data_IF_990763373616
#
_entry.id   IF_990763373616
#
_cell.length_a   1.000
_cell.length_b   1.000
_cell.length_c   1.000
_cell.angle_alpha   90.00
_cell.angle_beta   90.00
_cell.angle_gamma   90.00
#
_symmetry.space_group_name_H-M   'P 1'
#
loop_
_entity.id
_entity.type
_entity.pdbx_description
1 polymer ?
#
# COMPACT_ATOMS: atom_id res chain seq x y z
N UNK A 1 -26.53 -5.47 1.84
CA UNK A 1 -25.60 -5.24 2.68
C UNK A 1 -24.25 -4.81 2.28
N UNK A 2 -23.78 -4.19 2.88
CA UNK A 2 -22.33 -3.89 2.41
C UNK A 2 -21.45 -4.56 3.28
N UNK A 3 -21.24 -5.39 2.65
CA UNK A 3 -20.32 -6.64 3.37
C UNK A 3 -18.95 -6.07 3.21
N UNK A 4 -18.62 -5.53 4.55
CA UNK A 4 -17.21 -5.38 4.63
C UNK A 4 -16.05 -6.89 4.52
N UNK A 5 -15.05 -6.39 4.03
CA UNK A 5 -14.06 -7.40 3.46
C UNK A 5 -13.29 -7.68 4.43
N UNK A 6 -13.15 -9.15 4.33
CA UNK A 6 -12.61 -9.64 6.24
C UNK A 6 -10.82 -9.21 6.07
N UNK A 7 -10.19 -9.13 5.08
CA UNK A 7 -9.23 -7.99 4.59
C UNK A 7 -8.91 -6.70 5.44
N UNK A 8 -10.33 -6.18 5.95
CA UNK A 8 -10.64 -4.76 6.33
C UNK A 8 -10.17 -4.90 7.96
N UNK A 9 -10.53 -5.78 8.28
CA UNK A 9 -10.34 -5.82 9.90
C UNK A 9 -8.84 -6.12 10.15
N UNK A 10 -7.83 -6.95 9.00
CA UNK A 10 -6.98 -7.11 9.22
C UNK A 10 -5.86 -5.98 9.13
N UNK A 11 -6.26 -4.94 8.10
CA UNK A 11 -5.94 -3.54 8.02
C UNK A 11 -6.08 -2.65 9.30
N UNK A 12 -6.80 -3.22 10.40
CA UNK A 12 -6.82 -2.40 11.25
C UNK A 12 -6.46 -2.75 12.63
N UNK A 13 -5.22 -4.11 12.64
CA UNK A 13 -4.72 -4.30 13.93
C UNK A 13 -3.63 -3.15 13.94
N UNK A 14 -3.95 -2.58 15.44
CA UNK A 14 -3.44 -1.74 15.88
C UNK A 14 -1.48 -2.15 16.30
N UNK A 15 -1.13 -2.60 15.18
CA UNK A 15 0.60 -3.12 15.49
C UNK A 15 1.45 -2.10 15.71
N UNK A 16 2.34 -2.13 16.18
CA UNK A 16 3.75 -1.43 16.30
C UNK A 16 4.37 -1.39 14.92
N UNK A 17 5.01 -0.53 14.08
CA UNK A 17 5.93 -0.57 13.44
C UNK A 17 7.64 -1.01 13.34
N UNK A 18 7.47 -1.46 14.31
CA UNK A 18 8.63 -1.44 15.15
C UNK A 18 8.55 -3.56 15.72
N UNK A 19 7.75 -4.28 14.87
CA UNK A 19 7.39 -5.37 15.21
C UNK A 19 8.48 -6.38 15.01
N UNK A 20 9.22 -7.10 15.74
CA UNK A 20 9.74 -8.02 15.41
C UNK A 20 9.06 -9.13 14.25
N UNK A 21 10.60 -9.52 13.41
CA UNK A 21 10.36 -10.48 12.30
C UNK A 21 8.81 -11.71 12.24
N UNK A 22 8.81 -12.63 13.28
CA UNK A 22 7.76 -13.29 13.99
C UNK A 22 6.32 -12.67 13.74
N UNK A 23 6.49 -11.57 14.26
CA UNK A 23 5.13 -11.12 14.05
C UNK A 23 4.58 -10.51 12.30
N UNK A 24 5.80 -9.95 11.71
CA UNK A 24 5.21 -10.09 10.70
C UNK A 24 4.75 -10.85 9.61
N UNK A 25 5.85 -11.87 9.75
CA UNK A 25 5.23 -13.49 9.01
C UNK A 25 3.45 -14.00 9.62
N UNK A 26 3.32 -13.99 10.78
CA UNK A 26 2.50 -14.07 11.47
C UNK A 26 1.11 -13.21 10.38
N UNK A 27 1.51 -11.92 10.50
CA UNK A 27 -0.11 -10.65 9.43
C UNK A 27 0.14 -10.82 8.42
N UNK A 28 1.31 -10.95 7.66
CA UNK A 28 0.98 -11.32 5.92
C UNK A 28 0.96 -12.47 5.91
N UNK A 29 0.77 -13.26 6.78
CA UNK A 29 0.00 -14.56 5.77
C UNK A 29 -1.17 -14.61 6.56
N UNK A 30 -1.79 -13.65 7.58
CA UNK A 30 -3.25 -13.94 7.60
C UNK A 30 -4.13 -13.07 6.75
N UNK A 31 -3.02 -11.75 6.06
CA UNK A 31 -3.67 -11.22 4.75
C UNK A 31 -3.79 -12.11 3.90
N UNK A 32 -2.74 -12.96 3.34
CA UNK A 32 -2.48 -13.83 2.05
C UNK A 32 -3.81 -14.57 2.06
N UNK A 33 -4.06 -15.57 3.42
CA UNK A 33 -4.79 -16.58 3.79
C UNK A 33 -6.39 -15.59 3.75
N UNK A 34 -6.43 -14.33 3.60
CA UNK A 34 -7.96 -13.96 3.31
C UNK A 34 -7.58 -13.19 1.80
N UNK A 35 -7.01 -14.13 0.77
CA UNK A 35 -6.57 -13.73 -0.38
C UNK A 35 -6.14 -12.69 -0.75
N UNK A 36 -5.49 -11.63 0.36
CA UNK A 36 -4.37 -10.82 -0.75
C UNK A 36 -3.16 -11.10 -0.96
N UNK A 37 -2.15 -10.17 -1.96
CA UNK A 37 -1.27 -10.83 -2.57
C UNK A 37 -0.34 -9.64 -1.89
N UNK A 38 0.93 -10.17 -1.40
CA UNK A 38 1.33 -8.95 -0.77
C UNK A 38 3.10 -9.19 -1.18
N UNK A 39 3.33 -7.91 -0.88
CA UNK A 39 5.26 -7.53 -1.50
C UNK A 39 5.87 -6.91 -0.18
N UNK A 40 7.11 -7.22 -0.24
CA UNK A 40 8.17 -6.34 1.40
C UNK A 40 8.05 -4.92 0.27
N UNK A 41 8.18 -3.98 0.87
CA UNK A 41 8.65 -2.74 0.51
C UNK A 41 10.05 -2.02 0.96
N UNK A 42 10.94 -1.97 0.73
CA UNK A 42 12.19 -0.82 1.27
C UNK A 42 11.93 -0.45 2.46
N UNK A 43 12.71 -0.34 3.48
CA UNK A 43 12.32 -0.26 4.95
C UNK A 43 12.09 1.57 4.86
N UNK A 44 11.32 1.98 5.76
CA UNK A 44 11.45 3.43 6.39
C UNK A 44 12.26 3.71 7.21
N UNK A 45 13.22 4.49 6.72
CA UNK A 45 14.30 5.27 7.11
C UNK A 45 14.08 6.30 8.70
N UNK A 46 13.89 6.47 9.38
CA UNK A 46 14.37 8.31 10.13
C UNK A 46 15.45 8.01 10.61
N UNK A 47 16.18 9.47 10.35
CA UNK A 47 17.85 9.38 11.01
C UNK A 47 17.76 9.76 12.45
N UNK A 48 18.01 9.15 13.21
CA UNK A 48 17.92 9.60 14.87
C UNK A 48 19.32 11.03 14.55
N UNK A 49 18.40 12.08 16.01
CA UNK A 49 19.14 13.05 16.46
C UNK A 49 20.60 12.47 16.91
N UNK A 50 20.58 11.43 17.69
CA UNK A 50 22.21 11.43 18.03
C UNK A 50 22.68 10.02 17.15
N UNK A 51 22.37 10.18 16.46
CA UNK A 51 22.75 8.87 15.58
C UNK A 51 24.19 9.29 15.34
N UNK A 52 25.25 7.94 15.82
CA UNK A 52 26.43 7.78 15.15
C UNK A 52 26.51 8.13 13.37
N UNK A 53 28.33 8.43 13.45
CA UNK A 53 28.69 8.69 12.24
C UNK A 53 28.57 6.84 11.15
N UNK A 54 28.78 5.66 11.90
CA UNK A 54 28.83 4.41 11.67
C UNK A 54 26.80 4.05 11.27
N UNK A 55 26.06 4.66 12.24
CA UNK A 55 25.01 4.41 11.84
C UNK A 55 24.08 5.19 10.93
N UNK A 56 24.34 6.68 10.92
CA UNK A 56 24.20 7.28 9.12
C UNK A 56 24.62 6.85 8.29
N UNK A 57 25.87 5.97 7.97
CA UNK A 57 26.67 5.60 7.08
C UNK A 57 25.65 3.97 6.59
N UNK A 58 25.46 3.40 7.59
CA UNK A 58 24.21 2.22 7.04
C UNK A 58 23.22 2.60 6.87
N UNK A 59 22.52 3.41 7.66
CA UNK A 59 21.46 3.85 7.08
C UNK A 59 21.33 4.45 5.45
N UNK A 60 22.07 5.71 5.35
CA UNK A 60 22.28 6.01 3.69
C UNK A 60 22.52 4.87 2.74
N UNK A 61 23.20 4.43 2.96
CA UNK A 61 23.48 2.50 1.90
C UNK A 61 22.13 1.69 2.09
N UNK A 62 21.21 1.55 3.25
CA UNK A 62 20.33 0.99 3.03
C UNK A 62 19.24 1.46 2.73
N UNK A 63 19.13 3.04 2.94
CA UNK A 63 18.00 3.87 1.82
C UNK A 63 18.29 3.49 0.37
N UNK A 64 19.84 3.99 -0.12
CA UNK A 64 20.27 3.83 -1.20
C UNK A 64 20.28 2.65 -2.29
N UNK A 65 20.08 1.57 -1.38
CA UNK A 65 19.70 -0.05 -1.87
C UNK A 65 18.40 -0.03 -2.05
N UNK A 66 17.63 -0.03 -0.88
CA UNK A 66 16.29 -0.67 -1.21
C UNK A 66 15.61 0.71 -0.49
N UNK A 67 14.99 1.98 -1.49
CA UNK A 67 14.24 2.99 -1.33
C UNK A 67 12.80 2.73 -0.84
N UNK A 68 12.96 3.97 0.47
CA UNK A 68 11.13 3.77 1.05
C UNK A 68 10.39 3.60 -0.03
N UNK A 69 9.39 2.74 0.37
CA UNK A 69 7.80 2.84 -0.45
C UNK A 69 8.10 1.82 -1.98
N UNK A 70 9.62 1.21 -2.63
CA UNK A 70 9.75 0.52 -3.42
C UNK A 70 9.94 -0.97 -3.28
N UNK A 71 9.32 -1.81 -4.25
CA UNK A 71 9.52 -3.49 -3.99
C UNK A 71 10.79 -3.60 -3.70
N UNK A 72 11.41 -4.58 -2.22
CA UNK A 72 12.40 -5.48 -2.43
C UNK A 72 12.88 -5.78 -3.89
N UNK A 73 13.90 -5.71 -4.26
CA UNK A 73 14.50 -6.38 -5.19
C UNK A 73 14.63 -8.05 -5.46
N UNK A 74 14.47 -8.65 -6.62
CA UNK A 74 13.99 -9.98 -6.29
C UNK A 74 15.40 -10.50 -5.80
N UNK A 75 14.73 -12.08 -5.03
CA UNK A 75 15.99 -13.02 -4.75
C UNK A 75 16.23 -13.76 -6.05
N UNK A 76 17.78 -13.90 -5.80
CA UNK A 76 18.22 -14.74 -7.18
C UNK A 76 18.88 -16.31 -6.00
N UNK A 77 18.58 -16.10 -5.31
CA UNK A 77 19.53 -17.42 -4.32
C UNK A 77 18.24 -18.29 -3.55
N UNK A 78 18.74 -19.31 -3.01
CA UNK A 78 18.08 -19.99 -1.76
C UNK A 78 16.25 -20.62 -2.57
N UNK A 79 15.79 -20.80 -1.09
CA UNK A 79 14.03 -21.03 -1.78
C UNK A 79 13.24 -19.87 -2.78
N UNK A 80 13.65 -18.79 -2.47
CA UNK A 80 13.18 -18.11 -3.98
C UNK A 80 13.45 -17.41 -4.75
N UNK A 81 14.39 -17.78 -5.34
CA UNK A 81 15.33 -18.09 -6.59
C UNK A 81 14.09 -18.07 -7.80
N UNK A 82 13.77 -17.39 -8.47
CA UNK A 82 12.75 -17.72 -9.81
C UNK A 82 11.57 -17.39 -9.03
N UNK A 83 11.48 -17.29 -7.74
CA UNK A 83 9.95 -16.43 -7.13
C UNK A 83 9.71 -14.64 -7.59
N UNK A 84 8.85 -14.64 -8.20
CA UNK A 84 8.39 -13.08 -8.56
C UNK A 84 8.79 -12.16 -6.98
N UNK A 85 7.90 -10.74 -6.98
CA UNK A 85 8.33 -10.09 -5.87
C UNK A 85 7.02 -10.37 -5.18
N UNK A 86 5.65 -10.97 -5.72
CA UNK A 86 4.70 -11.06 -5.10
C UNK A 86 4.23 -12.00 -4.89
N UNK A 87 3.58 -12.46 -3.36
CA UNK A 87 3.42 -13.48 -2.47
C UNK A 87 2.10 -13.93 -2.45
N UNK A 88 1.40 -14.46 -3.03
CA UNK A 88 -0.23 -15.08 -2.95
C UNK A 88 -0.02 -16.35 -2.10
N UNK A 89 0.79 -17.09 -1.72
CA UNK A 89 1.50 -18.21 -1.02
C UNK A 89 1.81 -17.80 0.18
N UNK A 90 0.82 -18.36 1.49
CA UNK A 90 1.43 -17.97 2.75
C UNK A 90 3.03 -18.60 2.96
N UNK A 91 3.22 -19.83 2.94
CA UNK A 91 5.02 -20.45 2.91
C UNK A 91 5.51 -19.53 2.23
N UNK A 92 5.88 -18.83 1.36
CA UNK A 92 6.70 -17.74 0.86
C UNK A 92 6.86 -16.56 1.49
N UNK A 93 5.62 -16.29 2.13
CA UNK A 93 5.64 -14.85 2.97
C UNK A 93 6.98 -15.12 4.07
N UNK A 94 7.17 -16.50 4.78
CA UNK A 94 7.71 -16.78 5.73
C UNK A 94 9.08 -16.23 5.34
N UNK A 95 9.40 -16.44 3.93
CA UNK A 95 10.55 -16.95 3.66
C UNK A 95 11.07 -15.61 2.95
N UNK A 96 10.36 -14.71 2.14
CA UNK A 96 10.60 -13.67 1.91
C UNK A 96 10.36 -12.31 3.51
N UNK A 97 10.15 -12.52 4.06
CA UNK A 97 10.02 -11.87 5.70
C UNK A 97 11.49 -11.98 6.03
N UNK A 98 11.70 -13.56 6.24
CA UNK A 98 13.64 -13.69 6.88
C UNK A 98 14.34 -13.04 6.10
N UNK A 99 14.04 -13.39 4.74
CA UNK A 99 15.06 -12.88 3.62
C UNK A 99 14.92 -11.47 3.80
N UNK A 100 14.28 -10.32 4.27
CA UNK A 100 14.36 -9.09 4.23
C UNK A 100 14.80 -8.96 5.50
N UNK A 101 14.66 -9.48 6.58
CA UNK A 101 15.63 -8.82 7.85
C UNK A 101 17.04 -9.44 7.23
N UNK A 102 17.32 -10.13 7.13
CA UNK A 102 18.58 -10.41 6.92
C UNK A 102 19.81 -9.78 5.73
N UNK A 103 18.84 -9.42 4.80
CA UNK A 103 18.99 -8.13 3.57
C UNK A 103 19.61 -6.90 4.60
N UNK A 104 18.05 -6.07 5.63
CA UNK A 104 18.78 -5.08 6.36
C UNK A 104 20.03 -5.26 7.33
N UNK A 105 20.30 -6.42 8.03
CA UNK A 105 21.10 -6.63 8.97
C UNK A 105 22.50 -6.71 8.38
N UNK A 106 22.75 -7.48 7.03
CA UNK A 106 23.45 -7.45 6.19
C UNK A 106 23.75 -6.30 5.47
N UNK A 107 23.44 -5.61 5.11
CA UNK A 107 23.69 -3.64 4.82
C UNK A 107 24.27 -3.00 5.89
N UNK A 108 23.57 -2.90 6.92
CA UNK A 108 23.78 -2.09 8.05
C UNK A 108 24.55 -2.62 9.37
N UNK A 109 24.81 -4.05 9.46
CA UNK A 109 25.39 -4.76 10.41
C UNK A 109 24.58 -5.01 11.21
N UNK A 110 24.63 -6.20 11.66
CA UNK A 110 23.49 -7.14 12.33
C UNK A 110 23.52 -6.05 13.75
N UNK A 111 24.71 -5.95 14.39
CA UNK A 111 24.27 -5.60 16.13
C UNK A 111 23.72 -4.13 15.92
N UNK A 112 24.21 -3.38 15.04
CA UNK A 112 24.07 -2.12 14.96
C UNK A 112 22.31 -1.70 14.50
N UNK A 113 22.17 -2.58 13.37
CA UNK A 113 20.65 -2.86 12.82
C UNK A 113 19.56 -2.83 14.38
N UNK A 114 20.26 -4.13 15.37
CA UNK A 114 18.99 -4.27 16.68
C UNK A 114 18.76 -3.18 17.28
N UNK A 115 19.82 -2.16 17.50
CA UNK A 115 19.81 -1.01 17.97
C UNK A 115 18.71 -0.27 17.12
N UNK A 116 19.31 0.05 15.91
CA UNK A 116 18.48 0.81 15.28
C UNK A 116 16.40 0.45 14.93
N UNK A 117 16.80 -0.56 14.73
CA UNK A 117 15.20 -1.07 14.73
C UNK A 117 14.06 -1.02 16.44
N UNK A 118 15.02 -1.19 17.54
CA UNK A 118 14.32 -0.52 18.81
C UNK A 118 14.05 0.75 18.94
N UNK A 119 14.59 1.72 18.61
CA UNK A 119 14.92 3.29 18.56
C UNK A 119 13.75 3.49 17.50
N UNK A 120 12.98 2.66 16.35
CA UNK A 120 12.77 2.82 15.14
C UNK A 120 12.70 3.88 14.23
N UNK A 121 14.56 3.82 14.05
CA UNK A 121 15.43 4.13 12.88
C UNK A 121 14.92 3.82 12.02
N UNK A 122 14.94 1.88 12.29
CA UNK A 122 14.18 1.11 10.63
C UNK A 122 12.97 0.66 11.17
N UNK A 123 12.07 0.95 10.75
CA UNK A 123 10.43 0.15 9.98
C UNK A 123 10.62 -0.62 9.27
N UNK A 124 9.88 -1.95 9.22
CA UNK A 124 9.69 -2.80 8.27
C UNK A 124 8.12 -2.29 7.47
N UNK A 125 8.22 -2.51 6.00
CA UNK A 125 7.69 -2.44 5.27
C UNK A 125 7.10 -2.92 3.69
N UNK A 126 5.68 -3.03 3.55
CA UNK A 126 4.93 -4.06 2.97
C UNK A 126 3.85 -3.34 2.71
N UNK A 127 3.56 -4.03 1.37
CA UNK A 127 2.07 -3.53 0.37
C UNK A 127 1.55 -4.79 0.20
N UNK A 128 0.02 -4.43 -0.40
CA UNK A 128 -0.89 -5.45 -0.90
C UNK A 128 -0.56 -4.90 -1.91
N UNK A 129 -0.91 -5.96 -3.35
CA UNK A 129 -0.46 -6.06 -4.74
C UNK A 129 -2.27 -5.89 -5.33
N UNK A 130 -3.27 -4.31 -5.06
CA UNK A 130 -4.86 -4.53 -5.25
C UNK A 130 -4.98 -5.65 -6.46
N UNK A 131 -4.36 -5.38 -7.33
CA UNK A 131 -4.80 -6.49 -8.68
C UNK A 131 -4.78 -7.74 -8.55
N UNK A 132 -3.55 -8.42 -8.16
CA UNK A 132 -3.31 -9.74 -7.51
C UNK A 132 -3.88 -10.12 -6.63
N UNK A 133 -4.66 -9.22 -5.53
CA UNK A 133 -5.50 -9.47 -4.22
C UNK A 133 -7.09 -9.30 -5.12
N UNK A 134 -7.52 -9.26 -6.19
CA UNK A 134 -8.83 -9.34 -6.61
C UNK A 134 -9.79 -7.52 -6.10
N UNK A 135 -8.39 -6.73 -5.82
CA UNK A 135 -9.15 -5.15 -5.45
C UNK A 135 -8.61 -4.17 -6.49
N UNK A 136 -9.38 -3.30 -6.03
CA UNK A 136 -9.29 -1.87 -6.71
C UNK A 136 -8.82 -0.97 -6.04
N UNK A 137 -7.79 -0.24 -5.76
CA UNK A 137 -7.15 0.76 -5.18
C UNK A 137 -7.60 2.50 -5.77
N UNK A 138 -8.01 3.22 -5.46
CA UNK A 138 -7.97 5.01 -6.00
C UNK A 138 -7.53 5.37 -4.58
N UNK A 139 -6.58 6.08 -4.89
CA UNK A 139 -5.58 7.49 -4.28
C UNK A 139 -6.26 8.59 -4.79
N UNK A 140 -6.02 9.04 -3.02
CA UNK A 140 -6.78 11.00 -3.68
C UNK A 140 -5.55 11.34 -3.15
N UNK A 141 -4.97 12.56 -3.88
CA UNK A 141 -3.73 13.16 -3.11
C UNK A 141 -3.85 14.20 -2.11
N UNK A 142 -4.94 14.47 -1.56
CA UNK A 142 -4.90 15.53 -0.51
C UNK A 142 -6.14 16.10 -0.62
N UNK A 143 -6.36 17.30 0.54
CA UNK A 143 -8.17 17.30 1.30
C UNK A 143 -8.55 18.05 -0.24
N UNK A 144 -8.10 18.87 -0.79
CA UNK A 144 -9.04 19.39 -1.72
C UNK A 144 -9.26 18.69 -2.57
N UNK A 145 -8.84 17.60 -3.05
CA UNK A 145 -8.99 16.25 -3.88
C UNK A 145 -10.07 15.47 -3.31
N UNK A 146 -10.16 15.11 -2.04
CA UNK A 146 -10.78 14.12 -1.40
C UNK A 146 -12.34 15.35 -1.32
N UNK A 147 -12.21 16.26 -1.44
CA UNK A 147 -13.71 17.15 -0.79
C UNK A 147 -14.38 16.93 -2.88
N UNK A 148 -13.70 17.03 -4.01
CA UNK A 148 -13.80 17.11 -4.85
C UNK A 148 -14.50 15.14 -5.22
N UNK A 149 -13.63 14.56 -4.75
CA UNK A 149 -14.15 13.18 -5.12
C UNK A 149 -15.04 12.78 -4.38
N UNK A 150 -15.58 13.24 -2.88
CA UNK A 150 -16.79 12.85 -1.98
C UNK A 150 -17.75 13.95 -2.86
N UNK A 151 -17.93 14.61 -3.66
CA UNK A 151 -18.74 14.96 -4.53
C UNK A 151 -19.16 14.49 -5.49
N UNK A 152 -18.18 13.92 -6.65
CA UNK A 152 -18.48 13.59 -7.53
C UNK A 152 -19.11 12.23 -7.44
N UNK A 153 -18.40 11.01 -6.43
CA UNK A 153 -18.85 9.68 -5.93
C UNK A 153 -20.23 9.89 -5.35
N UNK A 154 -20.78 11.18 -4.87
CA UNK A 154 -22.42 10.99 -4.31
C UNK A 154 -23.14 11.92 -5.90
N UNK A 155 -22.91 12.35 -7.05
CA UNK A 155 -23.45 12.73 -8.05
C UNK A 155 -23.46 11.34 -9.03
N UNK A 156 -21.89 10.99 -8.71
CA UNK A 156 -22.25 9.83 -9.83
C UNK A 156 -22.91 8.36 -9.50
N UNK A 157 -22.77 8.08 -8.29
CA UNK A 157 -23.50 7.48 -7.34
C UNK A 157 -25.09 7.20 -7.61
N UNK A 158 -25.81 8.51 -7.04
CA UNK A 158 -26.75 8.71 -6.96
C UNK A 158 -26.93 8.88 -5.57
N UNK A 159 -26.27 8.65 -4.61
CA UNK A 159 -26.18 7.89 -3.24
C UNK A 159 -25.73 9.05 -2.30
N UNK A 160 -26.24 10.08 -1.77
CA UNK A 160 -25.89 11.11 -0.61
C UNK A 160 -24.76 10.51 0.23
N UNK A 161 -25.42 9.36 1.08
CA UNK A 161 -23.79 9.00 2.02
C UNK A 161 -22.72 8.98 1.37
N UNK A 162 -22.50 8.71 0.11
CA UNK A 162 -21.24 8.64 -0.54
C UNK A 162 -20.49 9.45 -0.67
N UNK A 163 -20.99 11.06 0.33
CA UNK A 163 -19.72 11.93 0.49
C UNK A 163 -19.18 12.20 1.85
N UNK A 164 -19.82 11.27 2.24
CA UNK A 164 -19.38 10.85 4.02
C UNK A 164 -18.56 9.53 3.98
N UNK A 165 -18.42 9.13 2.74
CA UNK A 165 -17.61 7.88 3.21
C UNK A 165 -15.98 8.08 3.39
N UNK A 166 -16.01 7.51 4.40
CA UNK A 166 -13.96 7.43 4.70
C UNK A 166 -12.81 6.54 4.16
N UNK A 167 -11.73 7.41 3.93
CA UNK A 167 -10.75 6.14 3.04
C UNK A 167 -10.55 5.23 3.38
N UNK A 168 -9.95 4.13 2.82
CA UNK A 168 -9.37 2.87 3.91
C UNK A 168 -8.57 2.82 4.29
N UNK A 169 -7.87 3.50 4.02
CA UNK A 169 -6.09 4.01 4.62
C UNK A 169 -6.13 5.52 4.45
N UNK A 170 -5.56 5.96 5.40
CA UNK A 170 -4.74 7.30 5.51
C UNK A 170 -3.27 6.83 5.53
N UNK A 171 -2.40 7.41 4.45
CA UNK A 171 -1.27 7.57 4.17
C UNK A 171 -0.11 8.23 4.06
N UNK A 172 0.83 8.32 4.71
CA UNK A 172 1.42 9.79 5.20
C UNK A 172 1.80 10.80 3.96
N UNK A 173 1.79 10.27 3.06
CA UNK A 173 2.41 11.66 2.35
C UNK A 173 1.17 11.82 1.35
N UNK A 174 -0.40 11.35 1.65
CA UNK A 174 -1.53 11.99 0.96
C UNK A 174 -2.33 13.08 2.21
N UNK A 175 -1.36 14.11 2.22
CA UNK A 175 -1.97 15.12 3.62
C UNK A 175 -3.30 15.66 2.86
N UNK A 176 -4.55 14.68 4.16
CA UNK A 176 -5.85 15.14 3.97
C UNK A 176 -6.86 14.51 3.13
N UNK A 177 -5.80 13.57 1.86
CA UNK A 177 -6.31 12.70 1.16
C UNK A 177 -6.98 11.13 1.65
N UNK A 178 -5.85 10.28 1.36
CA UNK A 178 -6.48 9.15 1.32
C UNK A 178 -6.82 7.91 0.37
N UNK A 179 -6.34 6.61 0.49
CA UNK A 179 -6.25 5.78 -0.19
C UNK A 179 -8.12 5.01 0.14
N UNK A 180 -8.83 4.59 -0.97
CA UNK A 180 -9.74 3.69 -0.59
C UNK A 180 -9.81 2.40 -1.55
N UNK A 181 -9.59 1.53 -0.85
CA UNK A 181 -9.07 0.07 -1.64
C UNK A 181 -11.24 -0.79 -1.38
N UNK A 182 -10.98 -1.41 -2.57
CA UNK A 182 -12.25 -1.81 -3.21
C UNK A 182 -12.01 -3.24 -3.48
N UNK A 183 -12.83 -4.00 -3.00
CA UNK A 183 -13.01 -5.76 -3.70
C UNK A 183 -13.50 -5.90 -5.06
N UNK A 184 -12.80 -6.21 -5.77
CA UNK A 184 -13.63 -7.15 -7.28
C UNK A 184 -13.75 -8.35 -7.48
N UNK A 185 -14.74 -8.64 -8.15
CA UNK A 185 -14.70 -9.88 -8.64
C UNK A 185 -13.37 -10.85 -9.06
N UNK A 186 -13.46 -12.12 -8.79
CA UNK A 186 -12.48 -12.61 -9.11
C UNK A 186 -12.20 -12.76 -10.65
N UNK A 187 -11.15 -12.49 -10.91
CA UNK A 187 -10.83 -12.28 -12.69
C UNK A 187 -11.10 -10.91 -12.97
N UNK A 188 -11.70 -9.84 -12.42
CA UNK A 188 -12.07 -8.60 -12.80
C UNK A 188 -10.37 -7.64 -12.93
N UNK A 189 -9.67 -8.09 -14.03
CA UNK A 189 -8.69 -6.72 -13.64
C UNK A 189 -9.15 -5.23 -14.41
N UNK A 190 -8.40 -4.88 -13.35
CA UNK A 190 -8.73 -2.69 -13.49
C UNK A 190 -7.35 -2.66 -13.40
N UNK A 191 -6.60 -2.24 -14.83
CA UNK A 191 -5.41 -1.75 -15.44
C UNK A 191 -5.04 0.01 -14.22
N UNK A 192 -3.98 -0.01 -14.48
CA UNK A 192 -4.08 1.31 -13.66
C UNK A 192 -4.43 2.17 -14.29
N UNK A 193 -4.99 3.37 -14.11
CA UNK A 193 -5.51 4.06 -14.60
C UNK A 193 -5.46 5.71 -13.75
N UNK A 194 -4.74 6.78 -14.41
CA UNK A 194 -4.78 8.70 -14.01
C UNK A 194 -6.57 8.76 -14.66
N UNK A 195 -7.55 9.16 -13.75
CA UNK A 195 -8.68 10.08 -14.24
C UNK A 195 -8.65 11.41 -13.79
N UNK A 196 -9.38 12.22 -14.73
CA UNK A 196 -9.94 12.96 -14.41
C UNK A 196 -11.14 13.64 -13.90
N UNK A 197 -11.44 13.53 -12.51
CA UNK A 197 -12.39 13.77 -11.60
C UNK A 197 -13.29 15.55 -11.70
N UNK A 198 -14.34 15.63 -11.96
CA UNK A 198 -14.96 17.16 -11.80
C UNK A 198 -15.52 16.80 -10.89
N UNK A 199 -16.01 18.33 -10.14
CA UNK A 199 -16.72 18.47 -8.62
C UNK A 199 -17.54 19.91 -9.52
N UNK A 200 -18.39 20.00 -8.39
CA UNK A 200 -18.79 21.63 -7.89
C UNK A 200 -18.05 22.76 -8.47
N UNK A 201 -18.52 23.56 -8.94
CA UNK A 201 -17.71 24.82 -9.42
C UNK A 201 -16.49 24.26 -10.58
N UNK A 202 -16.86 23.37 -11.47
CA UNK A 202 -15.60 23.35 -12.54
C UNK A 202 -13.97 22.53 -12.00
N UNK A 203 -14.48 21.97 -11.05
CA UNK A 203 -13.08 21.70 -10.27
C UNK A 203 -12.60 20.17 -10.71
N UNK A 204 -11.20 20.30 -11.40
CA UNK A 204 -10.93 19.09 -12.03
C UNK A 204 -9.87 18.74 -10.75
N UNK A 205 -9.91 16.88 -10.80
CA UNK A 205 -8.35 16.69 -9.98
C UNK A 205 -8.36 15.56 -10.53
N UNK A 206 -6.24 15.43 -10.64
CA UNK A 206 -6.13 13.76 -11.19
C UNK A 206 -6.47 12.68 -9.86
N UNK A 207 -6.86 11.42 -10.34
CA UNK A 207 -6.78 10.14 -9.47
C UNK A 207 -6.53 8.97 -9.76
N UNK A 208 -5.55 8.42 -8.96
CA UNK A 208 -5.03 7.40 -9.64
C UNK A 208 -5.67 6.25 -9.23
N UNK A 209 -6.30 5.05 -10.21
CA UNK A 209 -6.94 3.76 -9.29
C UNK A 209 -6.19 2.62 -10.27
N UNK A 210 -6.33 1.51 -9.83
CA UNK A 210 -5.89 -0.02 -10.69
C UNK A 210 -5.35 -0.85 -9.95
N UNK A 211 -4.46 -1.50 -10.68
CA UNK A 211 -3.77 -1.99 -9.93
C UNK A 211 -2.12 -1.33 -9.48
N UNK A 212 -2.55 -1.26 -8.13
CA UNK A 212 -0.77 -0.47 -7.36
C UNK A 212 -0.69 -1.38 -6.23
N UNK A 213 0.45 -0.65 -6.03
CA UNK A 213 0.61 -1.31 -4.42
C UNK A 213 0.31 -0.29 -3.46
N UNK A 214 -0.27 -0.89 -2.22
CA UNK A 214 -1.44 -0.36 -1.84
C UNK A 214 -0.20 -0.75 -0.22
N UNK A 215 0.14 0.43 0.58
CA UNK A 215 1.02 0.07 1.71
C UNK A 215 -0.28 -0.70 2.93
N UNK A 216 0.58 -1.02 3.39
CA UNK A 216 -0.18 -2.10 5.00
C UNK A 216 0.18 -1.55 6.04
N UNK A 217 -1.01 -1.40 6.91
CA UNK A 217 -0.72 -1.11 8.35
C UNK A 217 0.42 -2.40 8.92
N UNK A 218 1.50 -1.94 10.06
CA UNK A 218 1.91 -0.96 10.12
C UNK A 218 3.20 0.04 9.60
N UNK A 219 3.51 -0.43 8.63
CA UNK A 219 3.77 -0.16 7.65
C UNK A 219 4.38 1.33 7.68
N UNK A 220 5.47 1.91 7.89
CA UNK A 220 5.27 3.87 8.00
C UNK A 220 6.42 4.19 6.73
N UNK A 221 5.83 5.46 6.60
CA UNK A 221 6.52 6.36 5.65
C UNK A 221 6.91 7.91 6.49
N UNK A 222 8.30 8.07 6.00
CA UNK A 222 8.76 9.12 6.99
C UNK A 222 8.89 9.18 8.25
N UNK A 223 8.73 7.91 9.00
CA UNK A 223 8.12 7.83 10.44
C UNK A 223 6.90 7.92 11.00
N UNK A 224 5.96 8.11 9.41
CA UNK A 224 4.65 8.00 10.39
C UNK A 224 3.44 6.65 9.57
N UNK A 225 2.89 6.12 10.46
CA UNK A 225 2.38 4.88 9.92
C UNK A 225 1.18 4.99 9.59
N UNK A 226 1.03 4.47 8.74
CA UNK A 226 -0.27 3.98 7.55
C UNK A 226 -0.97 3.90 8.57
N UNK A 227 -2.48 4.03 8.44
CA UNK A 227 -3.42 3.94 9.64
C UNK A 227 -4.93 3.73 8.94
N UNK A 228 -5.54 2.81 9.56
CA UNK A 228 -6.73 2.16 8.86
C UNK A 228 -7.82 2.64 9.16
N UNK A 229 -8.72 3.73 8.36
CA UNK A 229 -9.56 4.86 8.48
C UNK A 229 -11.13 3.85 8.83
N UNK A 230 -11.35 3.17 7.16
CA UNK A 230 -12.53 2.91 6.68
C UNK A 230 -12.28 1.69 6.11
N UNK A 231 -13.73 1.18 5.82
CA UNK A 231 -13.81 -0.49 5.56
C UNK A 231 -13.08 -0.06 4.34
N UNK A 232 -13.00 -1.61 3.60
CA UNK A 232 -12.84 -2.15 2.66
C UNK A 232 -14.00 -2.53 1.80
N UNK A 233 -14.53 -2.03 0.57
CA UNK A 233 -16.00 -2.07 0.31
C UNK A 233 -15.71 -2.81 -0.86
N UNK A 234 -17.10 -3.57 -1.17
CA UNK A 234 -17.56 -4.22 -2.70
C UNK A 234 -16.91 -2.48 -4.04
N UNK A 235 -16.48 -3.35 -4.94
CA UNK A 235 -16.21 -2.41 -5.91
C UNK A 235 -17.80 -1.96 -6.36
N UNK A 236 -18.10 -0.89 -6.31
CA UNK A 236 -20.03 0.02 -6.54
C UNK A 236 -19.52 -0.43 -8.31
N UNK A 237 -20.99 -0.59 -9.21
CA UNK A 237 -21.08 -0.62 -10.24
C UNK A 237 -20.76 0.76 -11.01
N UNK A 238 -21.21 1.90 -10.26
CA UNK A 238 -20.81 2.92 -10.85
C UNK A 238 -19.51 3.35 -11.38
N UNK A 239 -18.56 3.09 -9.79
CA UNK A 239 -17.32 3.16 -10.43
C UNK A 239 -16.39 2.58 -10.47
N UNK A 240 -17.16 0.99 -10.92
CA UNK A 240 -16.34 -0.04 -11.87
C UNK A 240 -16.38 0.83 -13.42
N UNK A 241 -17.53 0.79 -13.52
CA UNK A 241 -18.16 1.67 -15.11
C UNK A 241 -17.46 2.79 -15.47
N UNK A 242 -17.00 3.61 -14.51
CA UNK A 242 -16.48 5.09 -14.63
C UNK A 242 -14.79 4.30 -15.24
N UNK A 243 -14.29 3.24 -14.01
CA UNK A 243 -12.53 3.14 -14.28
C UNK A 243 -12.78 2.36 -15.48
N UNK A 244 -13.42 1.16 -16.08
CA UNK A 244 -13.42 1.13 -17.11
C UNK A 244 -13.44 1.23 -18.43
N UNK A 245 -14.25 2.70 -18.47
CA UNK A 245 -14.68 3.50 -19.20
C UNK A 245 -13.57 4.88 -19.32
N UNK A 246 -12.84 5.56 -18.23
CA UNK A 246 -11.74 6.01 -18.78
C UNK A 246 -10.39 5.49 -19.13
N UNK A 247 -10.23 4.33 -18.93
CA UNK A 247 -9.39 2.90 -18.98
C UNK A 247 -9.36 2.52 -20.15
N UNK A 248 -10.14 2.79 -21.22
CA UNK A 248 -9.99 3.01 -22.92
C UNK A 248 -8.53 4.25 -23.04
N UNK A 249 -7.59 3.91 -23.34
CA UNK A 249 -6.30 4.95 -23.96
C UNK A 249 -7.18 5.14 -25.11
N UNK A 250 -7.47 6.92 -25.10
CA UNK A 250 -8.04 7.25 -27.09
C UNK A 250 -7.41 6.65 -28.11
N UNK A 251 -8.11 5.40 -28.26
CA UNK A 251 -7.47 4.70 -29.96
C UNK A 251 -6.93 6.02 -30.51
N UNK A 252 -5.50 6.25 -30.37
CA UNK A 252 -5.08 6.96 -31.74
C UNK A 252 -5.76 7.44 -32.77
N UNK A 253 -6.36 8.26 -33.52
CA UNK A 253 -7.45 8.67 -34.46
C UNK A 253 -6.39 8.28 -35.44
N UNK A 254 -6.40 7.20 -36.60
CA UNK A 254 -5.57 6.70 -37.14
C UNK A 254 -5.61 7.79 -38.15
N UNK A 255 -5.42 8.54 -38.57
CA UNK A 255 -5.00 10.08 -39.77
C UNK A 255 -3.92 9.73 -40.71
#
# INVERSE_FOLDING_TARGET
MLGSDPIAALLGAGMDPRLPEVLWKGYLRRLVNAGAAVTMLGPDVVVPDDATDAERAGLATLVSTYPTGTQMPMETTGKLAGAGLIDAAAERVNVRVGAYYRRINRTVGKDVAAGLWRRGAITTSAAIHAGASNMVAVMIGDAASLRVWRQWSMQASGDGYERHSAPTLLVPQLRGGGMYLFRTSEGDRIDPLTMAVTGWEDCSITVTSGDMLVPVPPTCQNGAPVTRLGPCRMLPGWLRESLLGYGVPPQSAAA
#
